data_IF_231174888052
#
_entry.id   IF_231174888052
#
_cell.length_a   1.000
_cell.length_b   1.000
_cell.length_c   1.000
_cell.angle_alpha   90.00
_cell.angle_beta   90.00
_cell.angle_gamma   90.00
#
_symmetry.space_group_name_H-M   'P 1'
#
loop_
_entity.id
_entity.type
_entity.pdbx_description
1 polymer ?
#
# COMPACT_ATOMS: atom_id res chain seq x y z
N UNK A 1 11.78 15.71 4.10
CA UNK A 1 10.43 14.82 3.88
C UNK A 1 10.59 14.58 2.40
N UNK A 2 10.67 13.32 1.88
CA UNK A 2 10.41 13.03 0.33
C UNK A 2 9.29 12.15 0.09
N UNK A 3 8.23 12.73 -1.05
CA UNK A 3 7.03 11.88 -1.51
C UNK A 3 7.77 11.21 -2.61
N UNK A 4 7.62 9.78 -2.83
CA UNK A 4 7.88 9.12 -4.06
C UNK A 4 6.63 8.17 -4.55
N UNK A 5 6.15 8.84 -5.77
CA UNK A 5 4.87 8.23 -6.30
C UNK A 5 5.36 7.07 -7.37
N UNK A 6 5.22 6.19 -6.28
CA UNK A 6 5.57 4.27 -6.82
C UNK A 6 4.63 4.19 -8.09
N UNK A 7 3.33 4.42 -8.10
CA UNK A 7 2.56 3.90 -9.30
C UNK A 7 1.10 5.34 -9.40
N UNK A 8 0.91 5.34 -10.77
CA UNK A 8 0.24 6.49 -10.71
C UNK A 8 -0.87 5.90 -11.93
N UNK A 9 -1.41 5.21 -12.09
CA UNK A 9 -1.98 4.30 -12.87
C UNK A 9 -3.46 4.21 -11.84
N UNK A 10 -4.20 3.71 -12.96
CA UNK A 10 -5.77 3.44 -12.69
C UNK A 10 -5.90 1.89 -11.81
N UNK A 11 -6.78 1.44 -11.40
CA UNK A 11 -7.32 -0.23 -11.23
C UNK A 11 -6.26 -1.40 -11.98
N UNK A 12 -6.65 -0.98 -13.36
CA UNK A 12 -5.84 -1.69 -14.29
C UNK A 12 -4.77 -1.47 -14.75
N UNK A 13 -3.71 -0.17 -14.24
CA UNK A 13 -2.52 0.50 -14.79
C UNK A 13 -2.65 0.26 -16.39
N UNK A 14 -1.14 0.86 -16.99
CA UNK A 14 -1.31 1.29 -18.06
C UNK A 14 0.19 0.73 -18.49
N UNK A 15 -0.20 0.11 -19.77
CA UNK A 15 -0.52 -0.31 -20.53
C UNK A 15 -2.18 -1.07 -19.86
N UNK A 16 -3.17 -1.15 -20.31
CA UNK A 16 -4.43 -2.22 -20.12
C UNK A 16 -4.32 -3.00 -20.24
N UNK A 17 -4.69 -4.05 -20.44
CA UNK A 17 -4.41 -5.54 -21.49
C UNK A 17 -6.09 -5.20 -22.03
N UNK A 18 -5.38 -5.71 -23.25
CA UNK A 18 -5.99 -5.58 -24.69
C UNK A 18 -6.60 -4.36 -25.08
N UNK A 19 -6.03 -3.33 -24.20
CA UNK A 19 -6.43 -1.74 -25.06
C UNK A 19 -5.62 -2.00 -26.36
N UNK A 20 -5.80 -0.91 -27.33
CA UNK A 20 -5.32 -0.91 -28.43
C UNK A 20 -5.05 0.66 -28.54
N UNK A 21 -5.52 1.83 -27.56
CA UNK A 21 -5.43 2.96 -28.04
C UNK A 21 -3.68 3.50 -27.51
N UNK A 22 -3.74 4.64 -28.58
CA UNK A 22 -1.93 5.50 -28.43
C UNK A 22 -1.29 5.39 -27.64
N UNK A 23 -1.55 5.45 -26.04
CA UNK A 23 -1.01 5.51 -24.76
C UNK A 23 -0.63 3.58 -24.78
N UNK A 24 -1.95 3.25 -24.89
CA UNK A 24 -1.30 1.80 -24.35
C UNK A 24 -0.45 0.97 -25.20
N UNK A 25 -0.72 1.13 -26.77
CA UNK A 25 0.40 0.74 -27.68
C UNK A 25 1.79 1.62 -27.90
N UNK A 26 2.16 2.73 -26.83
CA UNK A 26 3.23 3.61 -26.95
C UNK A 26 4.37 2.94 -26.38
N UNK A 27 5.47 3.04 -27.08
CA UNK A 27 6.94 2.41 -26.58
C UNK A 27 7.44 3.45 -25.49
N UNK A 28 6.96 4.64 -25.47
CA UNK A 28 7.65 5.60 -24.43
C UNK A 28 7.06 5.19 -22.64
N UNK A 29 8.42 4.96 -21.92
CA UNK A 29 8.34 4.55 -20.82
C UNK A 29 7.19 5.64 -20.08
N UNK A 30 7.38 6.67 -20.34
CA UNK A 30 6.39 7.29 -19.50
C UNK A 30 4.57 7.45 -19.68
N UNK A 31 4.33 6.42 -20.85
CA UNK A 31 3.22 6.28 -20.87
C UNK A 31 2.94 4.77 -20.07
N UNK A 32 3.80 3.83 -19.75
CA UNK A 32 3.62 3.36 -18.65
C UNK A 32 3.50 3.73 -16.94
N UNK A 33 1.94 3.14 -16.82
CA UNK A 33 2.24 3.42 -15.04
C UNK A 33 1.75 2.18 -14.52
N UNK A 34 2.18 2.09 -13.58
CA UNK A 34 2.35 1.00 -12.25
C UNK A 34 0.52 1.22 -11.58
N UNK A 35 0.08 0.95 -10.74
CA UNK A 35 -0.87 1.36 -10.04
C UNK A 35 -1.00 1.94 -8.82
N UNK A 36 -1.88 2.94 -8.37
CA UNK A 36 -1.07 3.76 -7.26
C UNK A 36 -0.95 3.24 -6.30
N UNK A 37 0.24 3.88 -6.09
CA UNK A 37 1.01 4.04 -4.76
C UNK A 37 2.24 5.25 -4.68
N UNK A 38 2.26 5.36 -3.13
CA UNK A 38 3.14 6.34 -3.05
C UNK A 38 3.90 5.91 -1.83
N UNK A 39 5.18 6.20 -1.85
CA UNK A 39 6.31 6.70 -0.08
C UNK A 39 6.43 7.76 0.18
N UNK A 40 6.54 7.77 1.39
CA UNK A 40 7.03 8.80 2.26
C UNK A 40 8.09 8.58 2.81
N UNK A 41 9.37 9.15 2.72
CA UNK A 41 10.30 9.09 3.24
C UNK A 41 10.63 10.75 4.30
N UNK A 42 10.84 10.09 5.30
CA UNK A 42 11.73 11.45 6.46
C UNK A 42 13.50 10.97 6.43
N UNK A 43 13.97 11.66 7.28
CA UNK A 43 15.42 10.89 7.93
C UNK A 43 15.48 9.61 8.52
N UNK A 44 14.72 9.46 9.09
CA UNK A 44 14.37 8.49 9.98
C UNK A 44 12.94 6.90 9.65
N UNK A 45 12.13 7.73 9.24
CA UNK A 45 10.58 7.06 8.85
C UNK A 45 10.20 7.17 7.20
N UNK A 46 9.80 5.81 6.95
CA UNK A 46 9.12 5.13 6.08
C UNK A 46 7.99 4.84 6.20
N UNK A 47 6.76 5.59 5.52
CA UNK A 47 5.49 5.35 5.10
C UNK A 47 4.92 4.72 4.08
N UNK A 48 4.07 4.07 3.89
CA UNK A 48 3.95 3.28 2.68
C UNK A 48 2.44 4.08 2.14
N UNK A 49 2.22 4.25 1.04
CA UNK A 49 0.54 4.67 1.24
C UNK A 49 -0.01 3.48 0.19
N UNK A 50 -0.79 2.55 0.57
CA UNK A 50 -1.41 1.01 -0.66
C UNK A 50 -0.11 0.36 -1.10
N UNK A 51 -0.60 -1.12 -0.92
CA UNK A 51 -0.15 -1.97 -1.23
C UNK A 51 -0.10 -3.16 -2.09
N UNK A 52 -0.17 -2.51 -3.66
CA UNK A 52 -0.99 -3.36 -4.70
C UNK A 52 -0.23 -3.92 -4.90
N UNK A 53 -0.64 -5.16 -6.05
CA UNK A 53 0.07 -6.30 -6.63
C UNK A 53 1.46 -5.90 -7.58
N UNK A 54 1.45 -4.32 -7.84
CA UNK A 54 2.50 -3.51 -8.97
C UNK A 54 4.03 -3.18 -7.73
N UNK A 55 3.39 -3.25 -6.51
CA UNK A 55 4.19 -3.60 -4.89
C UNK A 55 5.72 -3.90 -5.44
N UNK A 56 5.67 -5.15 -5.69
CA UNK A 56 7.41 -5.99 -5.97
C UNK A 56 8.08 -4.55 -6.89
N UNK A 57 7.52 -4.47 -8.18
CA UNK A 57 7.89 -3.71 -9.41
C UNK A 57 8.14 -2.27 -8.68
N UNK A 58 7.41 -1.83 -7.99
CA UNK A 58 7.14 -0.44 -7.63
C UNK A 58 8.93 -0.29 -7.13
N UNK A 59 9.12 -0.91 -6.02
CA UNK A 59 10.56 -1.38 -4.99
C UNK A 59 11.70 -1.76 -5.22
N UNK A 60 11.92 -2.37 -6.67
CA UNK A 60 12.96 -2.96 -6.54
C UNK A 60 14.25 -2.27 -7.03
N UNK A 61 13.62 -1.25 -7.49
CA UNK A 61 14.36 -0.14 -7.69
C UNK A 61 14.92 0.90 -6.80
N UNK A 62 14.53 0.83 -5.47
CA UNK A 62 14.64 1.52 -4.13
C UNK A 62 15.80 1.14 -3.53
N UNK A 63 16.23 1.75 -2.81
CA UNK A 63 16.83 1.47 -1.48
C UNK A 63 16.14 0.42 -0.96
N UNK A 64 16.73 -0.86 -0.34
CA UNK A 64 16.48 -1.59 0.71
C UNK A 64 16.29 -1.54 2.06
N UNK A 65 14.97 -0.82 2.64
CA UNK A 65 15.51 -0.25 4.13
C UNK A 65 13.95 -0.75 4.74
N UNK A 66 13.80 -0.56 6.39
CA UNK A 66 12.36 -0.58 6.71
C UNK A 66 11.52 0.03 6.47
N UNK A 67 10.00 -0.61 6.35
CA UNK A 67 8.87 0.10 5.89
C UNK A 67 8.54 0.24 7.70
N UNK A 68 7.92 1.65 8.36
CA UNK A 68 7.60 2.18 8.92
C UNK A 68 5.80 1.40 9.11
N UNK A 69 5.01 1.77 8.30
CA UNK A 69 4.05 1.92 8.56
C UNK A 69 3.38 1.91 7.08
N UNK A 70 1.94 1.01 7.32
CA UNK A 70 1.54 1.08 5.76
C UNK A 70 0.26 1.61 5.55
N UNK A 71 -0.53 2.53 5.13
CA UNK A 71 -1.72 3.27 5.35
C UNK A 71 -2.56 2.75 4.01
N UNK A 72 -3.63 2.18 4.48
CA UNK A 72 -4.58 1.55 3.20
C UNK A 72 -5.87 2.25 3.18
N UNK A 73 -5.80 3.05 1.82
CA UNK A 73 -6.90 3.90 1.50
C UNK A 73 -8.63 2.85 1.68
N UNK A 74 -8.28 1.69 0.91
CA UNK A 74 -9.56 0.89 1.21
C UNK A 74 -9.19 -0.48 0.56
N UNK A 75 -9.92 -1.68 0.89
CA UNK A 75 -9.76 -2.95 0.42
C UNK A 75 -9.79 -3.37 -0.93
N UNK A 76 -10.00 -2.51 -1.98
CA UNK A 76 -9.69 -2.78 -3.37
C UNK A 76 -8.31 -3.97 -3.59
N UNK A 77 -8.07 -4.99 -4.36
CA UNK A 77 -7.26 -5.45 -4.66
C UNK A 77 -5.86 -4.71 -5.14
N UNK A 78 -6.33 -3.64 -6.17
CA UNK A 78 -5.39 -2.71 -6.63
C UNK A 78 -4.44 -1.71 -5.59
N UNK A 79 -5.18 -1.42 -4.57
CA UNK A 79 -4.78 -1.02 -3.52
C UNK A 79 -3.86 -2.10 -1.91
N UNK A 80 -4.31 -3.23 -2.09
CA UNK A 80 -3.82 -4.04 -1.10
C UNK A 80 -3.03 -5.74 -1.60
N UNK A 81 -3.34 -5.78 -3.01
CA UNK A 81 -2.85 -7.11 -3.31
C UNK A 81 -1.25 -7.46 -3.76
N UNK A 82 -0.35 -6.41 -3.01
CA UNK A 82 0.61 -6.63 -2.77
C UNK A 82 1.20 -7.09 -1.04
N UNK A 83 0.66 -6.93 -0.41
CA UNK A 83 0.06 -7.19 0.88
C UNK A 83 1.45 -8.54 1.66
N UNK A 84 1.80 -9.06 0.65
CA UNK A 84 2.17 -10.41 1.06
C UNK A 84 3.65 -10.68 0.65
N UNK A 85 3.90 -9.15 -0.54
CA UNK A 85 5.74 -8.94 -0.69
C UNK A 85 5.88 -8.14 0.23
N UNK A 86 5.57 -7.65 1.32
CA UNK A 86 6.16 -7.08 2.59
C UNK A 86 7.07 -7.82 3.42
N UNK A 87 7.03 -8.99 3.06
CA UNK A 87 7.47 -10.50 3.80
C UNK A 87 8.88 -10.27 3.63
N UNK A 88 9.90 -9.66 3.32
CA UNK A 88 11.33 -9.36 3.10
C UNK A 88 11.66 -8.04 4.01
N UNK A 89 10.28 -7.03 3.91
CA UNK A 89 11.10 -5.87 4.36
C UNK A 89 10.67 -6.50 6.71
N UNK A 90 10.20 -7.29 6.61
CA UNK A 90 9.81 -7.96 7.89
C UNK A 90 10.83 -8.69 8.56
N UNK A 91 11.73 -9.01 8.21
CA UNK A 91 13.47 -8.98 8.22
C UNK A 91 14.22 -7.46 8.71
N UNK A 92 13.78 -6.33 8.93
CA UNK A 92 13.64 -5.33 10.19
C UNK A 92 12.75 -5.24 11.13
N UNK A 93 12.04 -6.22 11.28
CA UNK A 93 10.74 -5.73 12.60
C UNK A 93 9.19 -6.07 11.96
N UNK A 94 8.98 -5.95 12.55
CA UNK A 94 6.75 -5.81 12.11
C UNK A 94 6.88 -4.94 10.66
N UNK A 95 5.99 -5.17 10.07
CA UNK A 95 5.25 -3.73 9.18
C UNK A 95 3.81 -3.96 9.61
N UNK A 96 3.57 -2.43 10.27
CA UNK A 96 2.43 -2.40 10.67
C UNK A 96 1.19 -2.08 9.42
N UNK A 97 0.27 -2.04 9.58
CA UNK A 97 -0.82 -2.32 8.35
C UNK A 97 -2.08 -1.40 9.14
N UNK A 98 -2.00 -0.20 8.70
CA UNK A 98 -3.29 0.68 9.24
C UNK A 98 -4.56 1.04 8.60
N UNK A 99 -5.81 0.44 8.68
CA UNK A 99 -6.82 0.11 7.90
C UNK A 99 -7.85 0.84 8.96
N UNK A 100 -9.26 1.32 8.06
CA UNK A 100 -9.78 1.68 8.75
C UNK A 100 -10.76 -0.13 9.04
N UNK A 101 -11.96 -0.03 9.96
CA UNK A 101 -12.33 -1.50 10.61
C UNK A 101 -12.88 -2.33 10.07
N UNK A 102 -13.59 -1.80 8.58
CA UNK A 102 -14.23 -2.24 7.47
C UNK A 102 -13.89 -2.76 6.67
N UNK A 103 -12.34 -1.96 6.28
CA UNK A 103 -11.42 -2.52 5.50
C UNK A 103 -10.29 -3.76 6.16
N UNK A 104 -10.03 -3.27 7.72
CA UNK A 104 -8.85 -4.23 8.65
C UNK A 104 -9.97 -5.65 8.42
N UNK A 105 -11.46 -5.85 8.43
CA UNK A 105 -12.30 -6.97 8.29
C UNK A 105 -11.54 -7.83 6.86
N UNK A 106 -12.10 -6.97 5.73
CA UNK A 106 -12.05 -7.65 4.71
C UNK A 106 -10.48 -8.34 4.50
N UNK A 107 -9.27 -7.65 5.02
CA UNK A 107 -8.20 -8.25 4.74
C UNK A 107 -8.07 -9.32 5.74
N UNK A 108 -8.57 -9.63 6.99
CA UNK A 108 -8.45 -10.80 8.07
C UNK A 108 -9.28 -11.77 7.19
N UNK A 109 -10.14 -11.37 6.23
CA UNK A 109 -11.10 -12.39 5.51
C UNK A 109 -10.22 -12.91 4.29
N UNK A 110 -10.00 -12.19 3.80
CA UNK A 110 -9.41 -11.96 2.17
C UNK A 110 -8.07 -12.97 1.90
N UNK A 111 -7.08 -12.43 3.21
CA UNK A 111 -5.89 -12.92 3.55
C UNK A 111 -5.07 -13.33 5.37
N UNK A 112 -6.03 -14.21 4.97
CA UNK A 112 -6.52 -14.66 6.52
C UNK A 112 -4.70 -15.66 7.15
N UNK A 113 -4.12 -16.00 6.28
CA UNK A 113 -2.38 -16.35 6.69
C UNK A 113 -1.72 -15.45 7.26
N UNK A 114 -1.91 -14.18 6.57
CA UNK A 114 -1.36 -12.77 7.16
C UNK A 114 -1.19 -12.30 8.29
N UNK A 115 -2.40 -12.87 9.04
CA UNK A 115 -3.15 -11.51 10.19
C UNK A 115 -3.32 -13.34 11.42
N UNK A 116 -2.83 -14.08 11.08
CA UNK A 116 -3.04 -15.12 12.50
C UNK A 116 -2.09 -15.10 13.24
N UNK A 117 -1.83 -15.90 14.26
CA UNK A 117 -0.71 -15.65 15.10
C UNK A 117 0.37 -16.41 14.79
N UNK A 118 1.70 -15.95 14.40
CA UNK A 118 2.40 -16.29 13.83
C UNK A 118 3.61 -17.47 14.01
N UNK A 119 2.95 -18.89 13.99
CA UNK A 119 3.66 -20.07 14.62
C UNK A 119 4.64 -21.00 13.23
N UNK A 120 3.84 -20.06 12.15
CA UNK A 120 4.59 -21.05 10.87
C UNK A 120 5.71 -20.21 10.12
N UNK A 121 7.00 -20.66 9.88
CA UNK A 121 7.96 -19.58 9.49
C UNK A 121 7.58 -19.44 7.75
N UNK A 122 8.11 -17.94 7.48
CA UNK A 122 8.08 -17.52 6.39
C UNK A 122 6.39 -16.93 5.70
N UNK A 123 5.53 -16.69 6.58
CA UNK A 123 4.61 -15.59 6.86
C UNK A 123 4.89 -14.09 7.40
N UNK A 124 3.99 -13.26 6.59
CA UNK A 124 5.00 -11.81 6.59
C UNK A 124 4.31 -11.39 8.04
N UNK A 125 4.78 -10.33 9.20
CA UNK A 125 4.43 -9.98 10.21
C UNK A 125 3.96 -8.67 9.86
N UNK A 126 2.95 -8.72 9.62
CA UNK A 126 2.09 -6.95 9.62
C UNK A 126 0.79 -7.38 9.77
N UNK A 127 0.94 -6.25 11.41
CA UNK A 127 0.19 -6.78 12.77
C UNK A 127 -0.80 -5.22 12.18
N UNK A 128 -2.26 -5.64 12.06
CA UNK A 128 -3.29 -5.14 11.75
C UNK A 128 -3.59 -4.13 12.49
N UNK A 129 -3.39 -2.73 12.63
CA UNK A 129 -3.84 -1.32 13.27
C UNK A 129 -4.96 -0.72 13.04
N UNK A 130 -6.60 -1.18 13.66
CA UNK A 130 -7.49 -0.13 13.31
C UNK A 130 -6.88 1.63 13.68
N UNK A 131 -7.73 2.50 12.72
CA UNK A 131 -7.58 3.84 12.83
C UNK A 131 -9.04 4.47 11.96
N UNK A 132 -9.06 5.34 12.99
CA UNK A 132 -10.76 5.98 12.69
C UNK A 132 -10.76 7.61 11.62
N UNK A 133 -11.16 7.62 11.16
CA UNK A 133 -11.28 9.05 10.63
C UNK A 133 -10.92 10.42 11.51
N UNK A 134 -10.45 11.31 11.01
CA UNK A 134 -10.14 12.19 11.67
C UNK A 134 -9.38 12.60 13.35
N UNK A 135 -9.01 11.04 13.83
CA UNK A 135 -8.13 10.94 14.70
C UNK A 135 -7.15 10.78 14.30
N UNK A 136 -5.97 11.94 14.40
CA UNK A 136 -4.62 11.65 14.05
C UNK A 136 -4.07 10.70 15.49
N UNK A 137 -2.76 9.47 14.28
CA UNK A 137 -2.13 8.80 15.33
C UNK A 137 -0.37 9.03 14.89
N UNK A 138 0.01 8.57 15.30
CA UNK A 138 1.91 8.59 15.17
C UNK A 138 2.37 7.05 14.57
N UNK A 139 3.14 7.47 13.57
CA UNK A 139 4.07 6.62 12.90
C UNK A 139 5.14 6.92 13.00
N UNK A 140 5.98 6.26 14.28
CA UNK A 140 7.14 6.94 15.02
C UNK A 140 7.00 8.19 15.90
N UNK A 141 7.34 8.87 15.37
CA UNK A 141 7.35 11.10 15.01
C UNK A 141 6.09 11.66 14.12
N UNK A 142 5.64 10.58 13.41
CA UNK A 142 5.14 11.21 12.37
C UNK A 142 3.64 11.71 12.63
N UNK A 143 2.94 12.83 12.51
CA UNK A 143 1.81 12.49 12.63
C UNK A 143 0.76 12.03 11.31
N UNK A 144 -0.14 11.40 11.56
CA UNK A 144 -0.97 11.17 10.61
C UNK A 144 -2.31 11.14 10.90
N UNK A 145 -3.10 11.79 9.97
CA UNK A 145 -4.45 12.18 10.10
C UNK A 145 -5.39 11.48 8.58
N UNK A 146 -5.92 10.37 8.99
CA UNK A 146 -7.20 9.98 8.16
C UNK A 146 -7.93 11.09 8.15
N UNK A 147 -8.48 11.03 6.36
CA UNK A 147 -9.50 11.86 5.71
C UNK A 147 -10.60 11.20 5.14
N UNK A 148 -12.00 11.51 5.33
CA UNK A 148 -12.57 10.65 4.52
C UNK A 148 -13.15 11.32 3.10
N UNK A 149 -13.11 10.29 2.15
CA UNK A 149 -12.82 10.76 0.80
C UNK A 149 -14.00 9.75 0.07
N UNK A 150 -14.61 10.40 -1.22
CA UNK A 150 -15.51 9.07 -1.61
C UNK A 150 -14.60 8.57 -2.99
N UNK A 151 -14.78 7.54 -2.80
CA UNK A 151 -14.39 6.40 -4.65
C UNK A 151 -15.93 6.21 -4.92
N UNK A 152 -16.41 6.97 -5.35
CA UNK A 152 -17.71 7.20 -6.16
C UNK A 152 -18.74 7.08 -5.40
N UNK A 153 -19.60 5.80 -4.89
CA UNK A 153 -20.28 5.89 -3.72
C UNK A 153 -19.53 5.06 -2.80
N UNK A 154 -18.16 4.78 -2.25
CA UNK A 154 -17.57 3.81 -1.49
C UNK A 154 -16.85 5.26 -0.82
N UNK A 155 -16.76 5.15 0.29
CA UNK A 155 -16.18 5.86 1.20
C UNK A 155 -14.75 5.52 1.72
N UNK A 156 -13.69 6.05 1.21
CA UNK A 156 -12.49 5.41 1.67
C UNK A 156 -11.45 6.72 2.63
N UNK A 157 -10.19 6.27 2.57
CA UNK A 157 -9.50 6.93 3.75
C UNK A 157 -8.37 7.91 2.58
N UNK A 158 -8.27 8.95 2.57
CA UNK A 158 -6.91 9.89 2.75
C UNK A 158 -6.29 9.96 3.83
N UNK A 159 -5.02 10.36 2.96
CA UNK A 159 -4.08 10.87 4.80
C UNK A 159 -3.46 12.17 4.50
#
# INVERSE_FOLDING_TARGET
MKITILGSGTSTGVPEIGCTCPVCTSSDPRDHRLRASALIETDDTRILIDCGPDFRTQVLGLPFKKIDGVLITHEHYDHVGGLDDLRPFCRFGEVPIYAEPHTAERLRTRMPYCFVDHSYPGVPNIPLQEIEENRTFLINHIPVTPLRVMHGRLPILGY
#
